data_IF_875459994110
#
_entry.id   IF_875459994110
#
_cell.length_a   1.000
_cell.length_b   1.000
_cell.length_c   1.000
_cell.angle_alpha   90.00
_cell.angle_beta   90.00
_cell.angle_gamma   90.00
#
_symmetry.space_group_name_H-M   'P 1'
#
loop_
_entity.id
_entity.type
_entity.pdbx_description
1 polymer ?
#
# COMPACT_ATOMS: atom_id res chain seq x y z
N UNK A 1 -18.67 -34.13 -36.98
CA UNK A 1 -17.13 -33.87 -36.42
C UNK A 1 -17.71 -32.53 -36.22
N UNK A 2 -16.85 -32.75 -34.81
CA UNK A 2 -17.04 -31.81 -33.53
C UNK A 2 -15.51 -30.60 -34.11
N UNK A 3 -15.35 -29.53 -34.94
CA UNK A 3 -14.74 -28.68 -34.55
C UNK A 3 -13.84 -28.64 -33.40
N UNK A 4 -12.79 -29.35 -33.12
CA UNK A 4 -11.88 -28.92 -31.85
C UNK A 4 -11.41 -27.77 -32.55
N UNK A 5 -11.62 -26.63 -32.20
CA UNK A 5 -10.78 -25.40 -32.45
C UNK A 5 -8.88 -25.51 -31.86
N UNK A 6 -8.20 -25.24 -32.01
CA UNK A 6 -6.82 -25.07 -31.16
C UNK A 6 -6.79 -24.14 -29.73
N UNK A 7 -7.05 -25.33 -29.21
CA UNK A 7 -6.55 -24.52 -27.60
C UNK A 7 -5.67 -23.05 -27.43
N UNK A 8 -6.65 -22.50 -27.31
CA UNK A 8 -5.97 -20.97 -26.82
C UNK A 8 -5.17 -20.97 -25.32
N UNK A 9 -4.28 -21.25 -25.09
CA UNK A 9 -3.17 -21.58 -23.79
C UNK A 9 -3.90 -20.50 -22.92
N UNK A 10 -4.83 -20.62 -21.67
CA UNK A 10 -5.46 -19.82 -20.86
C UNK A 10 -4.44 -18.96 -20.52
N UNK A 11 -4.37 -17.32 -20.56
CA UNK A 11 -3.54 -16.85 -20.14
C UNK A 11 -2.84 -16.55 -18.68
N UNK A 12 -1.50 -16.90 -18.62
CA UNK A 12 -0.94 -17.63 -17.21
C UNK A 12 -1.64 -16.84 -16.21
N UNK A 13 -1.89 -16.84 -15.30
CA UNK A 13 -2.86 -16.30 -14.09
C UNK A 13 -1.93 -15.29 -13.95
N UNK A 14 -2.44 -14.22 -13.98
CA UNK A 14 -1.69 -12.77 -13.54
C UNK A 14 -1.18 -13.06 -11.95
N UNK A 15 -0.78 -11.77 -11.48
CA UNK A 15 0.21 -11.93 -9.87
C UNK A 15 -1.47 -11.66 -9.23
N UNK A 16 -1.68 -12.42 -8.11
CA UNK A 16 -2.70 -11.56 -7.14
C UNK A 16 -1.91 -10.34 -6.16
N UNK A 17 -2.33 -9.63 -6.23
CA UNK A 17 -2.14 -8.26 -5.68
C UNK A 17 -2.98 -7.67 -4.37
N UNK A 18 -2.64 -8.08 -3.24
CA UNK A 18 -2.97 -7.45 -1.86
C UNK A 18 -2.14 -5.70 -1.96
N UNK A 19 -3.36 -4.67 -1.98
CA UNK A 19 -2.44 -3.50 -1.42
C UNK A 19 -3.31 -3.27 -0.23
N UNK A 20 -2.47 -2.87 1.18
CA UNK A 20 -2.64 -2.21 2.16
C UNK A 20 -2.36 -0.56 2.49
N UNK A 21 -3.34 -0.10 2.77
CA UNK A 21 -3.53 1.40 2.43
C UNK A 21 -3.71 1.75 4.44
N UNK A 22 -2.40 2.77 4.96
CA UNK A 22 -2.60 3.34 6.02
C UNK A 22 -3.77 4.24 5.95
N UNK A 23 -4.44 4.05 7.23
CA UNK A 23 -5.88 4.97 7.24
C UNK A 23 -5.61 6.12 8.60
N UNK A 24 -4.66 6.14 9.43
CA UNK A 24 -4.24 6.81 10.32
C UNK A 24 -4.57 8.15 10.24
N UNK A 25 -4.13 8.97 11.71
CA UNK A 25 -4.42 10.22 11.29
C UNK A 25 -3.69 11.03 10.87
N UNK A 26 -2.46 10.53 10.64
CA UNK A 26 -0.98 11.12 10.03
C UNK A 26 -1.72 11.13 8.21
N UNK A 27 -2.07 10.01 7.97
CA UNK A 27 -2.69 10.53 6.51
C UNK A 27 -3.03 11.77 6.00
N UNK A 28 -3.93 12.23 6.84
CA UNK A 28 -4.62 13.25 6.67
C UNK A 28 -3.73 14.97 6.51
N UNK A 29 -2.55 14.66 6.94
CA UNK A 29 -1.76 16.05 6.86
C UNK A 29 -1.68 16.17 4.84
N UNK A 30 -1.48 17.59 5.28
CA UNK A 30 -1.64 18.41 3.52
C UNK A 30 -0.14 18.82 3.16
N UNK A 31 0.72 17.64 3.18
CA UNK A 31 2.50 17.87 3.16
C UNK A 31 2.75 17.99 1.37
N UNK A 32 1.52 17.32 0.92
CA UNK A 32 1.96 17.17 -0.88
C UNK A 32 1.15 18.79 -1.56
N UNK A 33 1.28 18.28 -2.73
CA UNK A 33 0.92 19.37 -3.46
C UNK A 33 0.65 18.75 -4.65
N UNK A 34 -0.84 18.78 -5.20
CA UNK A 34 -1.62 18.25 -6.71
C UNK A 34 -2.05 19.62 -7.41
N UNK A 35 -1.30 19.60 -8.82
CA UNK A 35 -1.82 20.75 -9.57
C UNK A 35 -1.23 21.40 -8.78
N UNK A 36 -0.21 22.16 -7.68
CA UNK A 36 -0.39 23.16 -6.88
C UNK A 36 -1.20 23.12 -5.95
N UNK A 37 -2.05 22.65 -5.38
CA UNK A 37 -2.92 22.57 -4.37
C UNK A 37 -2.24 21.84 -3.57
N UNK A 38 -2.43 22.45 -2.07
CA UNK A 38 -1.68 21.23 -0.90
C UNK A 38 -3.20 20.33 -0.95
N UNK A 39 -2.82 19.40 -0.60
CA UNK A 39 -3.71 18.06 -0.47
C UNK A 39 -2.73 16.99 0.57
N UNK A 40 -3.80 16.10 0.81
CA UNK A 40 -3.76 15.04 2.01
C UNK A 40 -2.65 13.79 1.61
N UNK A 41 -2.08 13.45 2.12
CA UNK A 41 -0.98 12.55 1.66
C UNK A 41 -1.99 10.64 1.14
N UNK A 42 -3.43 10.64 1.76
CA UNK A 42 -4.35 9.52 1.39
C UNK A 42 -4.40 10.00 0.29
N UNK A 43 -5.30 11.10 -0.28
CA UNK A 43 -5.33 11.92 -1.57
C UNK A 43 -4.72 11.19 -2.59
N UNK A 44 -3.38 11.43 -2.19
CA UNK A 44 -2.13 11.33 -3.40
C UNK A 44 -2.13 9.87 -3.24
N UNK A 45 -2.15 9.04 -2.23
CA UNK A 45 -2.37 7.85 -2.35
C UNK A 45 -2.91 7.47 -2.97
N UNK A 46 -4.30 7.77 -2.93
CA UNK A 46 -5.30 6.98 -3.98
C UNK A 46 -5.58 7.47 -5.27
N UNK A 47 -4.73 8.46 -5.54
CA UNK A 47 -4.35 8.76 -6.92
C UNK A 47 -3.64 8.14 -7.61
N UNK A 48 -2.94 7.65 -6.92
CA UNK A 48 -1.40 6.98 -7.53
C UNK A 48 -2.06 5.16 -7.56
N UNK A 49 -2.78 5.23 -6.40
CA UNK A 49 -3.42 3.34 -6.28
C UNK A 49 -4.38 3.07 -7.83
N UNK A 50 -4.77 4.44 -7.88
CA UNK A 50 -6.23 4.52 -8.85
C UNK A 50 -5.73 4.10 -10.11
N UNK A 51 -4.28 4.74 -10.39
CA UNK A 51 -3.51 4.50 -11.80
C UNK A 51 -2.77 3.22 -11.92
N UNK A 52 -2.48 2.54 -11.00
CA UNK A 52 -1.74 1.45 -10.37
C UNK A 52 -3.12 0.18 -10.93
N UNK A 53 -4.08 0.64 -9.73
CA UNK A 53 -5.09 -0.59 -10.47
C UNK A 53 -5.60 -0.52 -11.57
N UNK A 54 -5.65 0.47 -12.37
CA UNK A 54 -6.03 0.77 -14.23
C UNK A 54 -5.38 0.16 -14.93
N UNK A 55 -3.94 0.28 -14.84
CA UNK A 55 -2.96 -0.47 -15.42
C UNK A 55 -2.70 -1.99 -15.64
N UNK A 56 -3.36 -2.70 -14.47
CA UNK A 56 -3.10 -4.32 -14.04
C UNK A 56 -3.87 -5.12 -14.60
N UNK A 57 -3.92 -5.54 -15.67
CA UNK A 57 -4.96 -6.21 -16.68
C UNK A 57 -4.73 -7.44 -16.46
N UNK A 58 -5.23 -8.28 -16.22
CA UNK A 58 -4.94 -9.80 -15.89
C UNK A 58 -4.47 -9.98 -14.41
N UNK A 59 -4.07 -9.10 -13.54
CA UNK A 59 -4.25 -9.11 -12.51
C UNK A 59 -5.68 -9.51 -11.05
N UNK A 60 -5.22 -10.10 -9.96
CA UNK A 60 -6.43 -10.15 -9.40
C UNK A 60 -5.66 -8.84 -8.09
N UNK A 61 -6.55 -7.94 -7.93
CA UNK A 61 -6.05 -6.91 -7.23
C UNK A 61 -7.30 -7.07 -5.88
N UNK A 62 -7.18 -6.76 -4.83
CA UNK A 62 -7.30 -6.61 -3.19
C UNK A 62 -7.06 -5.47 -2.40
N UNK A 63 -7.87 -5.30 -1.63
CA UNK A 63 -7.74 -3.75 -0.79
C UNK A 63 -7.45 -4.40 0.50
N UNK A 64 -6.28 -4.01 1.90
CA UNK A 64 -6.67 -4.05 2.96
C UNK A 64 -6.65 -2.61 3.49
N UNK A 65 -7.75 -1.83 4.10
CA UNK A 65 -7.66 -0.58 5.19
C UNK A 65 -7.18 -1.42 6.31
N UNK A 66 -5.72 -0.15 7.19
CA UNK A 66 -5.51 -0.21 8.18
C UNK A 66 -5.34 1.21 9.05
N UNK A 67 -5.57 0.83 10.04
CA UNK A 67 -5.64 2.01 11.47
C UNK A 67 -5.19 1.03 12.68
N UNK A 68 -6.23 1.67 13.65
CA UNK A 68 -5.96 0.38 14.64
C UNK A 68 -5.92 -0.80 14.69
N UNK A 69 -6.77 -1.01 13.42
CA UNK A 69 -6.89 -2.32 12.80
C UNK A 69 -6.90 -2.72 11.39
N UNK A 70 -7.03 -3.97 10.83
CA UNK A 70 -6.53 -4.16 9.99
C UNK A 70 -8.05 -4.64 9.18
N UNK A 71 -8.65 -4.40 7.90
CA UNK A 71 -9.07 -5.19 7.25
C UNK A 71 -9.87 -5.38 5.76
N UNK A 72 -10.30 -6.50 5.38
CA UNK A 72 -10.49 -6.41 3.93
C UNK A 72 -11.67 -5.58 3.43
N UNK A 73 -11.54 -4.57 2.65
CA UNK A 73 -12.08 -3.66 2.10
C UNK A 73 -12.86 -4.28 0.90
N UNK A 74 -11.64 -5.25 0.11
CA UNK A 74 -12.19 -5.69 -1.43
C UNK A 74 -10.99 -7.10 -1.32
N UNK A 75 -11.97 -8.36 -1.29
CA UNK A 75 -11.49 -9.17 -1.47
C UNK A 75 -10.63 -9.43 -3.22
N UNK A 76 -9.92 -10.25 -3.02
CA UNK A 76 -8.93 -10.74 -4.78
C UNK A 76 -10.27 -10.86 -5.53
N UNK A 77 -10.26 -9.89 -6.63
CA UNK A 77 -10.90 -10.05 -7.86
C UNK A 77 -10.10 -9.63 -9.12
N UNK A 78 -10.59 -9.81 -10.59
CA UNK A 78 -10.72 -9.19 -11.37
C UNK A 78 -11.05 -7.64 -11.52
N UNK A 79 -12.10 -7.53 -10.94
CA UNK A 79 -12.92 -6.40 -11.06
C UNK A 79 -12.25 -4.81 -10.44
N UNK A 80 -11.74 -4.88 -11.60
CA UNK A 80 -11.22 -3.56 -11.11
C UNK A 80 -11.86 -2.09 -10.57
N UNK A 81 -12.80 -1.89 -11.14
CA UNK A 81 -13.71 -1.04 -10.97
C UNK A 81 -14.13 -1.07 -9.57
N UNK A 82 -14.60 -2.30 -9.21
CA UNK A 82 -15.07 -2.55 -7.98
C UNK A 82 -14.03 -1.75 -6.77
N UNK A 83 -12.12 -2.36 -7.38
CA UNK A 83 -11.53 -2.05 -6.33
C UNK A 83 -10.97 -0.35 -6.11
N UNK A 84 -11.33 0.24 -7.20
CA UNK A 84 -11.74 1.41 -7.31
C UNK A 84 -12.24 2.19 -6.92
N UNK A 85 -13.50 2.11 -6.78
CA UNK A 85 -14.27 2.80 -6.01
C UNK A 85 -14.52 2.01 -5.02
N UNK A 86 -14.07 1.01 -4.00
CA UNK A 86 -14.00 0.88 -2.42
C UNK A 86 -13.31 1.42 -2.02
N UNK A 87 -11.83 1.80 -2.78
CA UNK A 87 -10.48 2.83 -2.33
C UNK A 87 -11.14 4.24 -2.36
N UNK A 88 -11.97 4.79 -3.57
CA UNK A 88 -12.45 6.08 -3.49
C UNK A 88 -13.22 6.27 -1.85
N UNK A 89 -13.57 5.49 -1.23
CA UNK A 89 -15.16 5.17 -0.19
C UNK A 89 -13.98 5.51 1.11
N UNK A 90 -12.71 5.06 1.30
CA UNK A 90 -11.73 5.02 2.02
C UNK A 90 -11.53 6.75 2.53
N UNK A 91 -11.86 6.67 4.10
CA UNK A 91 -11.53 7.91 4.65
C UNK A 91 -10.45 7.75 5.73
N UNK A 92 -9.68 8.84 6.36
CA UNK A 92 -8.74 8.89 7.61
C UNK A 92 -9.39 8.43 8.48
N UNK A 93 -9.17 8.12 9.27
CA UNK A 93 -9.81 7.73 10.72
C UNK A 93 -10.92 6.40 10.61
N UNK A 94 -11.20 5.86 9.24
CA UNK A 94 -11.90 5.02 10.00
C UNK A 94 -12.60 3.83 10.43
N UNK A 95 -10.72 3.48 10.75
CA UNK A 95 -10.72 2.38 11.84
C UNK A 95 -9.71 2.92 13.01
N UNK A 96 -9.82 4.30 13.64
CA UNK A 96 -8.79 4.51 14.33
C UNK A 96 -7.82 5.69 14.01
N UNK A 97 -6.55 5.75 15.25
CA UNK A 97 -6.13 6.70 14.44
C UNK A 97 -4.71 6.33 14.74
N UNK A 98 -3.88 5.41 14.88
CA UNK A 98 -3.03 4.04 14.96
C UNK A 98 -2.69 4.18 14.16
N UNK A 99 -1.25 2.83 13.91
CA UNK A 99 -0.67 2.41 12.98
C UNK A 99 -0.53 0.99 13.16
N UNK A 100 -1.87 0.18 12.63
CA UNK A 100 -1.13 -1.60 13.29
C UNK A 100 -0.52 -2.16 11.98
N UNK A 101 0.78 -2.24 11.36
CA UNK A 101 1.91 -2.97 10.25
C UNK A 101 1.46 -3.94 10.26
N UNK A 102 1.59 -4.85 11.55
CA UNK A 102 1.87 -6.18 11.77
C UNK A 102 0.32 -6.90 11.72
N UNK A 103 -0.66 -6.33 11.71
CA UNK A 103 -2.38 -6.93 11.87
C UNK A 103 -2.56 -6.71 9.86
N UNK A 104 -2.26 -5.12 9.48
CA UNK A 104 -2.26 -5.31 7.64
C UNK A 104 -1.71 -6.14 6.98
N UNK A 105 -0.10 -6.56 7.46
CA UNK A 105 0.32 -7.63 6.52
C UNK A 105 -0.54 -9.09 7.13
N UNK A 106 -0.64 -9.45 8.04
CA UNK A 106 -1.50 -10.62 8.86
C UNK A 106 -2.87 -10.69 8.19
N UNK A 107 -3.44 -9.96 7.81
CA UNK A 107 -4.51 -9.67 6.88
C UNK A 107 -4.49 -10.28 5.42
N UNK A 108 -3.56 -9.67 5.29
CA UNK A 108 -3.27 -9.72 3.53
C UNK A 108 -2.66 -11.34 3.33
N UNK A 109 -1.69 -11.37 4.07
CA UNK A 109 -1.41 -13.01 4.67
C UNK A 109 -2.41 -14.08 4.38
N UNK A 110 -3.25 -13.98 5.12
CA UNK A 110 -4.63 -14.66 4.76
C UNK A 110 -5.22 -14.83 3.75
N UNK A 111 -5.34 -13.42 2.85
CA UNK A 111 -5.78 -13.50 1.46
C UNK A 111 -5.17 -14.38 0.41
N UNK A 112 -3.98 -14.20 0.35
CA UNK A 112 -2.86 -14.61 -0.44
C UNK A 112 -2.35 -15.94 -0.33
N UNK A 113 -2.18 -16.61 0.95
CA UNK A 113 -2.21 -17.67 0.95
C UNK A 113 -1.79 -19.05 0.27
N UNK A 114 -3.06 -18.73 -0.31
CA UNK A 114 -3.78 -20.30 -1.05
C UNK A 114 -3.95 -19.72 -2.73
N UNK A 115 -2.87 -19.04 -2.98
CA UNK A 115 -3.05 -18.63 -4.25
C UNK A 115 -1.44 -19.10 -4.56
N UNK A 116 -1.55 -19.29 -6.02
CA UNK A 116 0.01 -19.87 -6.37
C UNK A 116 0.85 -19.02 -6.05
N UNK A 117 2.07 -19.62 -5.38
CA UNK A 117 3.35 -18.71 -4.97
C UNK A 117 4.15 -18.10 -5.29
N UNK A 118 4.17 -18.03 -6.80
CA UNK A 118 4.99 -17.42 -7.49
C UNK A 118 4.16 -15.97 -7.72
N UNK A 119 3.02 -15.80 -7.51
CA UNK A 119 2.03 -14.72 -7.75
C UNK A 119 1.53 -13.91 -6.82
N UNK A 120 2.05 -14.22 -5.63
CA UNK A 120 1.80 -13.04 -4.45
C UNK A 120 1.94 -12.54 -4.10
N UNK A 121 1.72 -11.37 -4.41
CA UNK A 121 2.22 -10.03 -3.79
C UNK A 121 1.55 -9.22 -3.06
N UNK A 122 2.31 -8.19 -1.79
CA UNK A 122 1.72 -7.30 -0.95
C UNK A 122 2.46 -6.22 -1.20
N UNK A 123 1.76 -4.95 -1.63
CA UNK A 123 1.67 -3.25 -1.32
C UNK A 123 1.43 -2.74 -0.02
N UNK A 124 2.14 -2.80 0.69
CA UNK A 124 2.00 -1.62 1.92
C UNK A 124 2.64 -0.31 1.89
N UNK A 125 1.78 0.70 1.96
CA UNK A 125 1.38 1.46 2.01
C UNK A 125 1.54 2.84 3.48
N UNK A 126 2.30 3.10 4.18
CA UNK A 126 2.24 3.81 5.20
C UNK A 126 3.24 5.37 5.51
N UNK A 127 2.88 5.94 6.73
CA UNK A 127 3.41 6.94 6.74
C UNK A 127 4.07 7.14 8.22
N UNK A 128 3.85 6.50 8.96
CA UNK A 128 4.32 6.00 10.51
C UNK A 128 4.77 5.24 10.74
N UNK A 129 5.26 4.82 12.28
CA UNK A 129 6.19 3.48 12.68
C UNK A 129 4.46 2.75 13.05
N UNK A 130 4.76 1.23 13.41
CA UNK A 130 3.53 0.67 13.91
C UNK A 130 3.93 0.82 15.34
N UNK A 131 2.35 1.41 16.02
CA UNK A 131 2.24 1.96 17.50
C UNK A 131 0.99 1.20 17.91
N UNK A 132 0.31 -0.02 17.03
CA UNK A 132 -0.91 -0.42 17.44
C UNK A 132 -1.08 -2.07 16.91
N UNK A 133 -1.99 -2.51 17.01
CA UNK A 133 -1.80 -4.05 16.68
C UNK A 133 -1.69 -5.08 17.35
N UNK A 134 -1.84 -6.40 16.78
CA UNK A 134 -1.28 -7.51 17.74
C UNK A 134 -0.56 -8.45 17.47
N UNK A 135 -0.02 -8.06 16.10
CA UNK A 135 1.48 -9.07 15.56
C UNK A 135 2.41 -7.87 15.42
N UNK A 136 3.45 -8.10 15.87
CA UNK A 136 4.54 -7.59 15.83
C UNK A 136 5.24 -7.30 14.02
N UNK A 137 5.42 -6.37 13.21
CA UNK A 137 5.60 -6.25 11.90
C UNK A 137 6.65 -7.43 11.07
N UNK A 138 7.73 -7.32 11.88
CA UNK A 138 8.83 -8.37 11.58
C UNK A 138 8.31 -10.06 11.60
N UNK A 139 7.33 -10.42 12.73
CA UNK A 139 6.79 -11.66 12.35
C UNK A 139 5.98 -11.61 11.66
N UNK A 140 5.09 -10.69 11.11
CA UNK A 140 4.12 -10.86 10.07
C UNK A 140 5.08 -10.95 8.62
N UNK A 141 5.99 -10.31 8.93
CA UNK A 141 6.79 -10.59 7.25
C UNK A 141 7.60 -11.80 7.27
N UNK A 142 8.29 -12.37 8.48
CA UNK A 142 8.66 -13.73 8.76
C UNK A 142 7.45 -14.75 8.17
N UNK A 143 6.47 -14.64 8.16
CA UNK A 143 4.97 -15.39 8.45
C UNK A 143 5.02 -15.46 6.86
N UNK A 144 5.14 -14.14 6.06
CA UNK A 144 4.83 -13.89 4.83
C UNK A 144 5.94 -14.18 3.91
N UNK A 145 7.15 -14.64 4.32
CA UNK A 145 8.09 -15.01 3.66
C UNK A 145 8.24 -16.55 3.75
N UNK A 146 7.45 -16.81 5.31
CA UNK A 146 7.42 -18.88 4.65
C UNK A 146 6.59 -18.87 3.71
N UNK A 147 5.62 -18.38 3.84
CA UNK A 147 4.36 -18.71 2.66
C UNK A 147 4.71 -17.75 1.60
N UNK A 148 5.62 -17.46 0.94
CA UNK A 148 6.41 -17.52 -0.66
C UNK A 148 5.48 -15.79 -0.75
N UNK A 149 5.24 -15.04 0.00
CA UNK A 149 4.76 -13.65 -0.45
C UNK A 149 5.95 -12.49 -0.26
N UNK A 150 5.51 -12.23 -1.55
CA UNK A 150 6.41 -10.87 -1.71
C UNK A 150 5.78 -9.74 -0.97
N UNK A 151 6.57 -8.66 -0.15
CA UNK A 151 6.45 -7.50 0.18
C UNK A 151 6.79 -6.58 -0.77
N UNK A 152 6.71 -5.54 -0.75
CA UNK A 152 6.76 -4.02 -1.29
C UNK A 152 6.38 -2.99 -0.58
N UNK A 153 7.07 -2.15 0.32
CA UNK A 153 6.40 -1.35 1.18
C UNK A 153 7.21 0.19 0.59
N UNK A 154 6.31 1.05 0.66
CA UNK A 154 6.37 2.62 0.34
C UNK A 154 5.89 3.25 1.84
N UNK A 155 6.96 3.66 2.13
CA UNK A 155 6.80 5.20 3.05
C UNK A 155 6.56 6.52 2.23
N UNK A 156 5.28 7.31 2.85
CA UNK A 156 4.54 7.88 2.32
C UNK A 156 4.92 9.46 3.33
N UNK A 157 5.26 10.31 2.76
CA UNK A 157 5.68 11.80 3.38
C UNK A 157 6.87 12.54 2.96
N UNK A 158 5.98 14.08 2.40
CA UNK A 158 7.45 14.85 1.75
C UNK A 158 8.74 15.42 2.11
N UNK A 159 8.69 14.57 3.55
CA UNK A 159 9.98 14.99 4.17
C UNK A 159 10.47 16.78 4.63
N UNK A 160 12.08 17.00 4.82
CA UNK A 160 11.15 18.26 5.38
C UNK A 160 11.55 19.08 4.52
N UNK A 161 10.39 20.45 5.10
CA UNK A 161 10.25 21.49 4.45
C UNK A 161 10.32 22.52 5.20
N UNK A 162 10.31 23.58 4.27
CA UNK A 162 10.59 25.32 4.86
C UNK A 162 9.26 25.92 4.93
N UNK A 163 8.66 25.81 6.00
CA UNK A 163 7.06 26.63 6.12
C UNK A 163 7.94 28.16 6.66
N UNK A 164 7.17 28.63 6.11
CA UNK A 164 6.80 30.64 6.87
C UNK A 164 5.92 30.81 8.13
N UNK A 165 6.78 31.22 8.93
CA UNK A 165 5.96 30.97 10.51
C UNK A 165 5.58 32.07 10.18
N UNK A 166 5.82 33.48 10.33
CA UNK A 166 5.71 34.84 10.59
C UNK A 166 6.60 35.32 11.48
N UNK A 167 7.50 34.27 11.80
CA UNK A 167 9.08 34.95 12.54
C UNK A 167 10.30 34.17 11.96
N UNK A 168 10.19 33.86 10.58
CA UNK A 168 10.98 33.45 9.77
C UNK A 168 10.84 32.03 9.83
N UNK A 169 11.99 31.30 8.07
CA UNK A 169 11.52 30.19 8.04
C UNK A 169 12.24 29.04 8.71
N UNK A 170 11.34 28.10 8.96
CA UNK A 170 11.83 27.25 9.59
C UNK A 170 11.61 25.69 8.70
N UNK A 171 12.59 24.67 8.69
CA UNK A 171 12.27 23.42 8.34
C UNK A 171 11.70 22.80 9.22
N UNK A 172 10.85 22.18 8.87
CA UNK A 172 9.95 21.07 9.50
C UNK A 172 10.33 19.68 8.87
N UNK A 173 10.07 18.80 9.15
CA UNK A 173 10.31 17.07 8.84
C UNK A 173 8.58 16.66 9.67
N UNK A 174 7.75 16.50 8.85
CA UNK A 174 6.43 16.14 8.62
C UNK A 174 6.50 14.64 8.66
N UNK A 175 7.53 14.00 8.45
CA UNK A 175 7.70 12.25 8.01
C UNK A 175 8.58 11.99 9.17
N UNK A 176 8.72 12.72 10.23
CA UNK A 176 9.38 12.09 11.05
C UNK A 176 9.35 10.87 11.95
N UNK A 177 7.81 10.28 12.33
CA UNK A 177 7.39 9.91 12.81
C UNK A 177 7.08 8.04 11.62
N UNK A 178 7.96 8.12 10.72
CA UNK A 178 8.10 7.11 9.55
C UNK A 178 9.56 6.10 9.69
N UNK A 179 9.08 4.87 9.99
CA UNK A 179 9.95 4.12 10.28
C UNK A 179 10.34 3.48 9.31
N UNK A 180 11.36 4.13 7.92
CA UNK A 180 11.91 3.62 7.46
C UNK A 180 12.78 2.29 7.57
N UNK A 181 13.45 1.98 8.31
CA UNK A 181 14.54 0.92 8.85
C UNK A 181 13.71 -0.05 8.82
N UNK A 182 12.13 -0.29 9.49
CA UNK A 182 11.24 -1.34 9.57
C UNK A 182 10.61 -1.80 8.67
N UNK A 183 10.22 -0.53 7.81
CA UNK A 183 9.61 -0.43 6.29
C UNK A 183 10.80 -1.53 5.71
N UNK A 184 12.34 -1.34 5.45
CA UNK A 184 12.90 -1.90 4.68
C UNK A 184 13.06 -3.46 5.00
N UNK A 185 13.72 -3.88 6.81
CA UNK A 185 13.21 -4.91 6.88
C UNK A 185 12.35 -6.21 6.75
N UNK A 186 11.11 -5.59 6.58
CA UNK A 186 10.26 -6.39 6.28
C UNK A 186 10.19 -6.08 4.09
N UNK A 187 10.37 -5.80 3.62
CA UNK A 187 11.05 -5.88 2.10
C UNK A 187 11.99 -6.87 2.03
N UNK A 188 12.73 -6.26 2.91
CA UNK A 188 14.02 -7.26 2.15
C UNK A 188 14.26 -8.69 2.85
N UNK A 189 13.18 -8.83 3.84
CA UNK A 189 13.15 -9.92 4.28
C UNK A 189 12.09 -10.77 3.37
N UNK A 190 11.67 -10.21 2.59
CA UNK A 190 10.27 -11.36 2.13
C UNK A 190 10.92 -11.09 -0.14
N UNK A 191 12.13 -10.40 0.03
CA UNK A 191 12.46 -10.37 -1.45
C UNK A 191 12.01 -9.24 -2.03
N UNK A 192 11.29 -8.43 -1.67
CA UNK A 192 10.50 -7.16 -1.89
C UNK A 192 11.64 -6.15 -2.04
N UNK A 193 11.21 -4.50 -2.45
CA UNK A 193 11.37 -3.75 -2.59
C UNK A 193 11.07 -2.58 -1.31
N UNK A 194 11.88 -1.39 -0.51
CA UNK A 194 11.57 -0.50 -0.30
C UNK A 194 11.06 0.63 -0.93
N UNK A 195 10.65 1.34 -0.69
CA UNK A 195 10.87 3.06 -1.67
C UNK A 195 10.32 4.12 -0.74
N UNK A 196 10.43 5.01 -0.96
CA UNK A 196 10.37 6.32 -0.53
C UNK A 196 9.49 7.32 -1.33
N UNK A 197 7.92 7.66 -1.06
CA UNK A 197 7.44 8.51 -1.67
C UNK A 197 7.42 9.78 -1.55
N UNK A 198 8.29 10.92 -1.43
CA UNK A 198 8.15 11.94 -1.44
C UNK A 198 7.72 13.42 -1.55
N UNK A 199 6.78 13.34 -3.18
CA UNK A 199 6.12 13.98 -3.99
C UNK A 199 5.08 12.62 -4.67
N UNK A 200 4.04 13.70 -5.49
CA UNK A 200 3.12 12.61 -6.30
C UNK A 200 3.81 11.89 -7.34
N UNK A 201 5.32 12.73 -8.31
CA UNK A 201 5.49 12.12 -9.26
C UNK A 201 6.50 11.12 -8.53
N UNK A 202 6.63 10.84 -7.61
CA UNK A 202 7.80 9.75 -6.82
C UNK A 202 6.36 8.13 -6.61
N UNK A 203 5.70 8.93 -5.97
CA UNK A 203 4.27 7.69 -5.65
C UNK A 203 4.09 7.21 -7.38
N UNK A 204 4.12 7.85 -7.88
CA UNK A 204 3.37 7.51 -9.18
C UNK A 204 4.39 6.34 -10.14
N UNK A 205 6.14 6.82 -10.02
CA UNK A 205 6.74 5.97 -10.41
C UNK A 205 7.17 4.92 -9.74
N UNK A 206 6.89 5.02 -8.38
CA UNK A 206 6.48 3.47 -7.72
C UNK A 206 5.87 2.64 -8.34
N UNK A 207 4.79 2.95 -8.45
CA UNK A 207 3.42 2.41 -8.79
C UNK A 207 3.65 1.70 -10.47
N UNK A 208 4.52 2.27 -10.98
CA UNK A 208 4.87 2.12 -12.55
C UNK A 208 5.57 1.07 -12.81
N UNK A 209 6.69 0.85 -11.37
CA UNK A 209 7.85 -0.25 -11.35
C UNK A 209 7.18 -1.65 -11.38
#
# INVERSE_FOLDING_TARGET
>A
PVYVGPETPLPLEGRNVMMAIDLSGSMGQEDFALDGRPTTRLAVVKDAAQDFIARRQGDRIGLVLFSDRAYVQAPLTFDRNVVSQLLNEAQVGLTGQQTAIGDAIAVAVKRLKDRPADSRVLVLLTDGASNAGTMEPLQAAKLAKDLGIRIYTIGVGAGPQAIDTGFGRQIVDLSQDLDEVTLKKIADETGGRYFRARDVAGLARIYAA
#
